data_IF_556616307717
#
_entry.id   IF_556616307717
#
_cell.length_a   1.000
_cell.length_b   1.000
_cell.length_c   1.000
_cell.angle_alpha   90.00
_cell.angle_beta   90.00
_cell.angle_gamma   90.00
#
_symmetry.space_group_name_H-M   'P 1'
#
loop_
_entity.id
_entity.type
_entity.pdbx_description
1 polymer ?
#
# COMPACT_ATOMS: atom_id res chain seq x y z
N UNK A 1 -18.11 -58.05 59.02
CA UNK A 1 -16.92 -57.95 59.74
C UNK A 1 -16.16 -56.67 58.66
N UNK A 2 -15.69 -55.64 59.12
CA UNK A 2 -14.50 -54.33 58.71
C UNK A 2 -15.03 -53.33 57.51
N UNK A 3 -15.14 -52.41 57.68
CA UNK A 3 -14.44 -51.20 57.58
C UNK A 3 -13.74 -50.76 56.10
N UNK A 4 -14.14 -49.52 55.70
CA UNK A 4 -13.25 -48.30 56.08
C UNK A 4 -14.37 -46.86 55.43
N UNK A 5 -14.62 -45.56 55.58
CA UNK A 5 -13.55 -44.92 56.61
C UNK A 5 -12.47 -44.69 55.86
N UNK A 6 -12.54 -43.41 55.26
CA UNK A 6 -13.11 -42.25 56.04
C UNK A 6 -13.20 -41.36 54.24
N UNK A 7 -13.52 -39.45 54.07
CA UNK A 7 -14.25 -38.86 55.22
C UNK A 7 -16.18 -38.30 54.24
N UNK A 8 -15.70 -36.96 54.14
CA UNK A 8 -17.10 -35.67 53.65
C UNK A 8 -15.93 -34.60 53.59
N UNK A 9 -16.00 -33.83 52.71
CA UNK A 9 -16.58 -32.70 51.98
C UNK A 9 -17.64 -32.15 50.64
N UNK A 10 -18.56 -31.13 50.85
CA UNK A 10 -18.65 -30.07 51.55
C UNK A 10 -19.63 -29.32 50.21
N UNK A 11 -21.00 -29.05 50.55
CA UNK A 11 -21.68 -28.71 49.44
C UNK A 11 -21.91 -27.55 50.17
N UNK A 12 -22.10 -26.54 48.80
CA UNK A 12 -23.08 -25.31 48.09
C UNK A 12 -22.34 -24.47 47.05
N UNK A 13 -23.05 -24.08 46.02
CA UNK A 13 -22.75 -22.78 45.31
C UNK A 13 -21.94 -22.23 44.14
N UNK A 14 -22.30 -22.00 43.03
CA UNK A 14 -21.83 -21.40 41.89
C UNK A 14 -21.80 -21.49 40.46
N UNK A 15 -22.69 -22.08 40.04
CA UNK A 15 -23.07 -21.67 38.74
C UNK A 15 -22.61 -20.67 38.20
N UNK A 16 -21.61 -20.25 37.98
CA UNK A 16 -20.61 -19.20 36.90
C UNK A 16 -21.31 -19.11 35.60
N UNK A 17 -22.12 -18.56 35.44
CA UNK A 17 -22.25 -18.56 33.55
C UNK A 17 -21.74 -16.96 33.57
N UNK A 18 -20.11 -16.72 33.42
CA UNK A 18 -19.41 -15.97 32.30
C UNK A 18 -20.01 -16.16 31.10
N UNK A 19 -21.12 -14.90 30.91
CA UNK A 19 -21.18 -14.46 29.29
C UNK A 19 -20.28 -12.98 28.99
N UNK A 20 -19.55 -13.40 28.30
CA UNK A 20 -19.18 -12.40 27.95
C UNK A 20 -17.31 -12.72 27.22
N UNK A 21 -17.52 -12.30 26.23
CA UNK A 21 -16.27 -12.62 24.72
C UNK A 21 -15.20 -13.23 25.21
N UNK A 22 -15.21 -14.45 24.73
CA UNK A 22 -14.18 -15.43 24.23
C UNK A 22 -13.40 -14.85 22.85
N UNK A 23 -12.61 -14.01 22.76
CA UNK A 23 -11.76 -14.16 21.68
C UNK A 23 -10.28 -12.87 22.16
N UNK A 24 -9.64 -13.18 21.55
CA UNK A 24 -8.00 -13.16 21.32
C UNK A 24 -7.05 -14.28 22.57
N UNK A 25 -7.12 -15.35 21.96
CA UNK A 25 -5.35 -16.20 21.87
C UNK A 25 -5.51 -16.73 20.83
N UNK A 26 -5.79 -15.81 19.75
CA UNK A 26 -5.12 -16.52 18.28
C UNK A 26 -4.73 -15.34 17.88
N UNK A 27 -3.28 -15.44 17.23
CA UNK A 27 -2.47 -13.94 16.76
C UNK A 27 -3.12 -12.94 16.64
N UNK A 28 -2.69 -11.94 17.19
CA UNK A 28 -2.52 -10.74 16.65
C UNK A 28 -2.15 -9.47 17.02
N UNK A 29 -1.20 -9.87 16.39
CA UNK A 29 0.61 -8.90 16.08
C UNK A 29 0.40 -8.16 15.14
N UNK A 30 -0.41 -7.86 14.27
CA UNK A 30 -0.17 -6.77 12.80
C UNK A 30 -1.43 -6.38 12.67
N UNK A 31 -2.38 -5.71 13.78
CA UNK A 31 -3.52 -4.73 14.09
C UNK A 31 -3.00 -3.56 14.96
N UNK A 32 -1.91 -3.97 15.44
CA UNK A 32 -0.91 -2.85 16.54
C UNK A 32 -0.42 -1.62 15.75
N UNK A 33 -0.19 -1.89 14.75
CA UNK A 33 0.79 -1.01 13.80
C UNK A 33 -0.33 -0.56 12.86
N UNK A 34 -0.94 -0.19 13.02
CA UNK A 34 -2.10 0.41 11.52
C UNK A 34 -3.75 0.90 12.70
N UNK A 35 -3.65 2.45 11.91
CA UNK A 35 -4.49 3.01 12.00
C UNK A 35 -6.10 2.72 11.34
N UNK A 36 -6.26 2.22 10.55
CA UNK A 36 -7.29 2.11 10.39
C UNK A 36 -7.98 0.37 10.36
N UNK A 37 -10.02 0.36 10.59
CA UNK A 37 -9.57 -0.73 10.81
C UNK A 37 -9.83 -1.81 9.42
N UNK A 38 -9.65 -3.21 9.39
CA UNK A 38 -9.62 -4.23 8.48
C UNK A 38 -10.43 -3.22 7.21
N UNK A 39 -10.01 -3.77 5.39
CA UNK A 39 -10.20 -3.16 4.87
C UNK A 39 -11.68 -4.66 4.40
N UNK A 40 -12.86 -3.67 4.31
CA UNK A 40 -14.31 -4.66 4.35
C UNK A 40 -13.94 -5.33 2.66
N UNK A 41 -13.37 -4.66 1.60
CA UNK A 41 -13.66 -4.75 0.54
C UNK A 41 -12.37 -5.77 -0.27
N UNK A 42 -11.63 -6.35 1.29
CA UNK A 42 -10.31 -7.09 0.75
C UNK A 42 -10.72 -8.24 0.37
N UNK A 43 -10.04 -8.98 -0.78
CA UNK A 43 -10.40 -10.34 -1.30
C UNK A 43 -10.72 -11.88 -0.12
N UNK A 44 -9.30 -11.89 0.21
CA UNK A 44 -8.75 -12.94 1.15
C UNK A 44 -8.08 -11.86 2.35
N UNK A 45 -7.43 -12.63 3.46
CA UNK A 45 -6.63 -12.38 4.28
C UNK A 45 -5.14 -12.05 3.46
N UNK A 46 -4.32 -11.27 4.84
CA UNK A 46 -3.62 -10.36 4.12
C UNK A 46 -2.37 -11.71 4.10
N UNK A 47 -2.36 -12.71 4.65
CA UNK A 47 -1.05 -13.44 4.50
C UNK A 47 -1.37 -14.37 3.17
N UNK A 48 -2.58 -15.01 2.83
CA UNK A 48 -2.92 -15.55 0.93
C UNK A 48 -2.95 -15.23 -0.06
N UNK A 49 -2.69 -13.18 0.13
CA UNK A 49 -2.36 -12.59 -0.87
C UNK A 49 -1.61 -12.61 -1.18
N UNK A 50 -1.02 -12.31 -2.65
CA UNK A 50 0.12 -11.68 -3.44
C UNK A 50 0.67 -10.62 -3.70
N UNK A 51 0.57 -9.65 -2.79
CA UNK A 51 0.76 -8.33 -2.28
C UNK A 51 0.64 -7.81 -0.85
N UNK A 52 1.70 -7.04 -0.55
CA UNK A 52 1.69 -6.31 0.68
C UNK A 52 0.09 -5.90 1.20
N UNK A 53 -0.32 -6.54 2.23
CA UNK A 53 -2.06 -6.10 2.39
C UNK A 53 -1.95 -5.41 3.97
N UNK A 54 -3.34 -5.19 4.14
CA UNK A 54 -3.74 -4.62 5.91
C UNK A 54 -2.87 -5.41 6.40
N UNK A 55 -1.99 -4.39 7.92
CA UNK A 55 -1.23 -4.78 8.88
C UNK A 55 -0.07 -5.50 8.33
N UNK A 56 0.62 -5.63 7.24
CA UNK A 56 1.49 -5.79 7.05
C UNK A 56 2.35 -4.98 6.76
N UNK A 57 4.32 -4.91 6.76
CA UNK A 57 5.38 -3.98 6.85
C UNK A 57 5.12 -3.90 5.25
N UNK A 58 5.08 -2.33 4.84
CA UNK A 58 5.65 -2.12 3.51
C UNK A 58 6.98 -2.81 2.96
N UNK A 59 7.14 -2.82 1.56
CA UNK A 59 8.47 -3.31 1.20
C UNK A 59 9.82 -2.38 1.00
N UNK A 60 10.81 -2.67 1.66
CA UNK A 60 11.80 -1.57 1.44
C UNK A 60 12.08 -1.63 0.41
N UNK A 61 12.48 -0.60 -0.32
CA UNK A 61 13.01 -0.97 -2.01
C UNK A 61 13.97 0.95 -2.02
N UNK A 62 14.81 1.15 -2.98
CA UNK A 62 15.89 2.21 -2.96
C UNK A 62 15.85 2.32 -4.50
N UNK A 63 15.10 3.30 -4.73
CA UNK A 63 14.77 3.18 -6.39
C UNK A 63 15.44 4.58 -7.01
N UNK A 64 15.94 5.46 -8.44
CA UNK A 64 16.61 6.72 -8.57
C UNK A 64 15.23 7.03 -9.15
N UNK A 65 15.11 8.46 -8.73
CA UNK A 65 14.44 9.38 -9.23
C UNK A 65 14.90 10.67 -10.21
N UNK A 66 15.01 10.23 -11.31
CA UNK A 66 15.61 11.16 -12.74
C UNK A 66 15.21 12.33 -13.08
N UNK A 67 14.31 12.58 -12.23
CA UNK A 67 13.20 14.22 -12.30
C UNK A 67 13.71 15.03 -11.20
N UNK A 68 13.53 14.12 -9.87
CA UNK A 68 14.16 15.42 -9.13
C UNK A 68 16.08 14.96 -8.92
N UNK A 69 16.34 14.06 -9.64
CA UNK A 69 18.19 14.06 -9.67
C UNK A 69 18.38 13.00 -7.93
N UNK A 70 17.48 12.11 -7.81
CA UNK A 70 17.87 11.48 -6.33
C UNK A 70 17.53 9.80 -6.25
N UNK A 71 18.02 9.58 -5.22
CA UNK A 71 17.44 8.15 -4.93
C UNK A 71 16.44 8.17 -4.11
N UNK A 72 15.29 7.47 -3.94
CA UNK A 72 14.58 7.55 -3.16
C UNK A 72 14.60 5.97 -2.48
N UNK A 73 14.79 6.03 -1.42
CA UNK A 73 15.28 4.42 -0.05
C UNK A 73 13.82 4.75 0.75
N UNK A 74 12.84 3.41 0.80
CA UNK A 74 11.44 4.15 1.34
C UNK A 74 11.62 3.97 3.29
N UNK A 75 12.57 3.55 3.07
CA UNK A 75 13.43 3.32 4.57
C UNK A 75 13.82 4.18 5.24
N UNK A 76 14.17 5.37 4.49
CA UNK A 76 14.48 6.83 5.10
C UNK A 76 13.20 7.92 4.68
N UNK A 77 11.95 7.34 4.25
CA UNK A 77 10.53 8.30 4.11
C UNK A 77 10.22 8.24 5.39
N UNK A 78 10.52 7.93 6.93
CA UNK A 78 9.90 7.81 8.27
C UNK A 78 9.37 9.61 8.21
N UNK A 79 7.64 9.39 9.23
CA UNK A 79 7.17 9.84 9.54
C UNK A 79 6.07 10.67 8.19
N UNK A 80 6.15 10.19 7.18
CA UNK A 80 5.17 10.21 5.90
C UNK A 80 4.55 9.23 5.64
N UNK A 81 2.87 9.55 5.20
CA UNK A 81 2.30 8.62 4.46
C UNK A 81 2.52 8.73 3.12
N UNK A 82 2.59 6.90 2.61
CA UNK A 82 3.14 6.91 0.98
C UNK A 82 1.99 6.10 0.27
N UNK A 83 1.67 6.92 -1.02
CA UNK A 83 0.89 6.49 -1.90
C UNK A 83 2.16 6.26 -2.71
N UNK A 84 2.01 4.49 -3.06
CA UNK A 84 2.76 3.44 -4.06
C UNK A 84 2.02 3.27 -5.13
N UNK A 85 2.23 3.41 -6.45
CA UNK A 85 1.62 2.64 -7.33
C UNK A 85 2.71 2.09 -8.47
N UNK A 86 2.09 1.43 -9.41
CA UNK A 86 3.35 0.73 -10.92
C UNK A 86 2.97 1.33 -11.97
N UNK A 87 3.15 1.78 -12.60
CA UNK A 87 2.68 2.05 -14.23
C UNK A 87 4.19 1.99 -15.46
N UNK A 88 3.93 2.59 -16.33
CA UNK A 88 4.53 2.99 -17.42
C UNK A 88 4.00 4.19 -18.24
N UNK A 89 4.93 5.10 -19.44
CA UNK A 89 4.34 5.85 -19.55
C UNK A 89 3.82 5.63 -21.20
N UNK A 90 4.61 4.59 -21.67
CA UNK A 90 3.81 3.86 -22.97
C UNK A 90 2.53 2.98 -22.92
N UNK A 91 1.59 3.01 -21.77
CA UNK A 91 0.61 2.14 -21.33
C UNK A 91 -0.81 3.29 -22.37
N UNK A 92 -1.33 2.71 -22.87
CA UNK A 92 -2.64 3.20 -24.10
C UNK A 92 -3.99 3.25 -23.18
N UNK A 93 -4.23 2.82 -22.01
CA UNK A 93 -5.35 3.03 -21.06
C UNK A 93 -4.78 3.12 -20.23
N UNK A 94 -5.06 1.91 -18.75
CA UNK A 94 -5.49 1.81 -17.24
C UNK A 94 -4.39 2.69 -16.74
N UNK A 95 -2.94 2.64 -16.71
CA UNK A 95 -2.12 3.73 -16.32
C UNK A 95 -2.58 5.03 -16.72
N UNK A 96 -3.55 5.71 -17.99
CA UNK A 96 -3.95 6.94 -17.65
C UNK A 96 -4.70 7.29 -16.71
N UNK A 97 -5.79 6.07 -16.50
CA UNK A 97 -6.27 6.60 -16.22
C UNK A 97 -6.11 6.69 -14.00
N UNK A 98 -5.16 5.37 -13.56
CA UNK A 98 -4.55 5.87 -12.55
C UNK A 98 -3.62 6.82 -12.31
N UNK A 99 -2.75 7.32 -13.24
CA UNK A 99 -1.98 8.65 -12.59
C UNK A 99 -2.60 9.93 -13.18
N UNK A 100 -3.73 9.59 -13.63
CA UNK A 100 -4.75 11.07 -13.70
C UNK A 100 -5.82 10.75 -12.24
N UNK A 101 -6.16 10.06 -11.40
CA UNK A 101 -6.80 9.81 -10.43
C UNK A 101 -5.63 10.44 -9.76
N UNK A 102 -4.59 9.36 -9.52
CA UNK A 102 -3.76 10.00 -8.50
C UNK A 102 -3.29 11.73 -8.53
N UNK A 103 -3.38 12.08 -9.90
CA UNK A 103 -2.67 13.48 -9.90
C UNK A 103 -3.69 14.30 -9.11
N UNK A 104 -5.11 13.64 -8.99
CA UNK A 104 -6.45 14.60 -8.49
C UNK A 104 -6.08 14.66 -6.82
N UNK A 105 -5.51 13.26 -6.64
CA UNK A 105 -5.43 12.98 -5.14
C UNK A 105 -4.51 14.15 -4.79
N UNK A 106 -3.49 13.85 -5.25
CA UNK A 106 -2.14 14.92 -5.09
C UNK A 106 -2.97 16.36 -4.92
N UNK A 107 -3.65 17.15 -5.77
CA UNK A 107 -4.47 18.20 -5.57
C UNK A 107 -5.06 18.65 -4.35
N UNK A 108 -6.15 17.24 -3.79
CA UNK A 108 -6.56 17.24 -2.81
C UNK A 108 -5.66 17.77 -1.45
N UNK A 109 -4.48 16.89 -1.77
CA UNK A 109 -3.54 16.81 -0.35
C UNK A 109 -3.16 18.60 -0.37
N UNK A 110 -2.70 19.11 -1.35
CA UNK A 110 -2.26 20.25 -1.70
C UNK A 110 -3.51 21.25 -1.00
N UNK A 111 -4.14 20.84 -1.51
CA UNK A 111 -5.73 22.14 -0.90
C UNK A 111 -5.59 21.85 0.63
N UNK A 112 -5.06 20.91 1.33
CA UNK A 112 -5.28 20.39 2.18
C UNK A 112 -4.21 20.68 3.43
N UNK A 113 -3.22 21.52 2.38
CA UNK A 113 -1.54 21.72 3.14
C UNK A 113 -1.28 20.69 3.73
N UNK A 114 -1.62 19.43 3.35
CA UNK A 114 -0.53 18.06 3.60
C UNK A 114 0.39 17.48 2.77
N UNK A 115 1.36 18.31 2.03
CA UNK A 115 1.98 18.20 1.28
C UNK A 115 2.88 17.65 1.80
N UNK A 116 3.83 17.98 3.50
CA UNK A 116 5.25 17.19 3.73
C UNK A 116 4.76 16.08 4.56
N UNK A 117 3.05 15.62 4.21
CA UNK A 117 2.87 14.58 5.43
C UNK A 117 2.85 13.22 4.76
N UNK A 118 2.48 13.25 2.98
CA UNK A 118 2.08 12.61 1.83
C UNK A 118 3.06 12.56 0.77
N UNK A 119 3.74 11.24 0.58
CA UNK A 119 4.54 11.29 -0.77
C UNK A 119 4.11 10.15 -1.64
N UNK A 120 4.16 10.64 -2.97
CA UNK A 120 3.39 9.55 -3.67
C UNK A 120 4.72 9.30 -4.94
N UNK A 121 4.78 7.65 -4.36
CA UNK A 121 5.37 7.34 -5.17
C UNK A 121 5.13 6.48 -6.95
N UNK A 122 5.64 6.64 -7.83
CA UNK A 122 5.02 6.45 -9.30
C UNK A 122 6.25 5.18 -9.79
N UNK A 123 6.33 4.04 -9.72
CA UNK A 123 7.17 3.35 -10.14
C UNK A 123 6.93 3.01 -11.50
N UNK A 124 7.85 3.19 -12.49
CA UNK A 124 7.92 2.24 -13.80
C UNK A 124 8.53 1.08 -14.03
N UNK A 125 7.76 0.24 -14.62
CA UNK A 125 8.13 -1.08 -15.01
C UNK A 125 8.53 -1.33 -16.13
N UNK A 126 8.76 -0.33 -17.09
CA UNK A 126 9.23 -0.38 -18.51
C UNK A 126 10.12 0.52 -18.71
N UNK A 127 11.84 0.42 -17.77
CA UNK A 127 13.23 0.77 -18.31
C UNK A 127 14.04 1.01 -19.05
N UNK A 128 13.72 0.30 -20.48
CA UNK A 128 13.30 0.44 -21.66
C UNK A 128 13.13 0.83 -22.83
N UNK A 129 12.24 1.91 -22.27
CA UNK A 129 11.51 2.83 -22.98
C UNK A 129 11.34 4.06 -21.92
N UNK A 130 10.61 4.12 -20.91
CA UNK A 130 10.48 5.34 -20.27
C UNK A 130 12.03 6.24 -19.62
N UNK A 131 11.89 7.30 -19.71
CA UNK A 131 12.78 8.00 -20.02
C UNK A 131 12.57 9.37 -18.92
N UNK A 132 13.86 10.07 -18.80
CA UNK A 132 13.64 11.51 -17.55
C UNK A 132 12.39 12.65 -18.61
N UNK A 133 12.81 12.58 -20.09
CA UNK A 133 12.08 13.29 -20.88
C UNK A 133 10.40 12.73 -20.97
N UNK A 134 10.09 11.13 -20.94
CA UNK A 134 8.96 10.83 -21.40
C UNK A 134 7.92 10.67 -19.91
N UNK A 135 9.11 10.35 -18.51
CA UNK A 135 8.22 11.03 -17.18
C UNK A 135 7.82 12.21 -16.93
N UNK A 136 8.74 13.28 -17.54
CA UNK A 136 8.09 14.63 -17.45
C UNK A 136 7.13 15.05 -18.57
N UNK A 137 7.07 14.47 -19.44
CA UNK A 137 6.12 14.40 -20.74
C UNK A 137 4.12 13.81 -19.91
N UNK A 138 4.63 12.60 -19.41
CA UNK A 138 3.77 12.43 -18.10
C UNK A 138 3.20 13.44 -17.51
N UNK A 139 3.72 13.76 -16.53
CA UNK A 139 3.71 14.70 -15.76
C UNK A 139 2.89 15.68 -16.18
N UNK A 140 2.94 16.48 -17.53
CA UNK A 140 2.48 17.72 -17.86
C UNK A 140 0.97 17.04 -18.17
N UNK A 141 0.98 16.06 -18.68
CA UNK A 141 -0.30 15.74 -19.63
C UNK A 141 -1.29 15.18 -18.39
N UNK A 142 -0.78 14.48 -17.23
CA UNK A 142 -2.04 13.86 -16.42
C UNK A 142 -2.46 15.09 -15.10
N UNK A 143 -1.41 15.95 -15.10
CA UNK A 143 -1.16 17.44 -14.13
C UNK A 143 -0.54 17.17 -12.90
N UNK A 144 0.22 16.19 -12.86
CA UNK A 144 1.17 15.91 -11.78
C UNK A 144 1.29 17.60 -11.31
N UNK A 145 2.25 17.99 -9.89
CA UNK A 145 2.40 19.20 -9.68
C UNK A 145 4.06 18.54 -9.18
N UNK A 146 5.03 19.10 -10.01
CA UNK A 146 6.00 18.02 -9.47
C UNK A 146 6.70 19.59 -8.70
N UNK A 147 6.02 21.07 -8.71
CA UNK A 147 6.43 21.86 -8.06
C UNK A 147 6.69 22.05 -6.38
N UNK A 148 5.47 20.83 -6.02
CA UNK A 148 4.74 20.76 -4.81
C UNK A 148 6.19 19.79 -4.07
N UNK A 149 7.13 18.97 -4.89
CA UNK A 149 7.95 18.30 -4.58
C UNK A 149 7.55 16.97 -3.48
N UNK A 150 6.21 16.40 -3.42
CA UNK A 150 6.07 15.18 -2.67
C UNK A 150 5.59 14.45 -3.87
N UNK A 151 6.13 14.45 -5.24
CA UNK A 151 5.63 13.25 -6.07
C UNK A 151 6.80 12.73 -6.74
N UNK A 152 6.99 11.39 -6.53
CA UNK A 152 8.40 11.03 -7.14
C UNK A 152 7.96 9.87 -8.20
N UNK A 153 8.80 10.08 -9.69
CA UNK A 153 8.38 9.53 -10.90
C UNK A 153 9.87 8.32 -10.86
N UNK A 154 9.61 6.93 -9.88
CA UNK A 154 10.77 5.91 -9.81
C UNK A 154 10.79 5.10 -11.10
N UNK A 155 12.14 5.07 -11.22
CA UNK A 155 12.92 4.63 -12.67
C UNK A 155 13.77 3.68 -12.66
N UNK A 156 13.67 2.30 -11.94
CA UNK A 156 14.67 1.16 -12.15
C UNK A 156 15.68 1.27 -13.34
N UNK A 157 16.99 0.74 -12.93
CA UNK A 157 17.97 0.85 -14.01
C UNK A 157 17.66 0.03 -14.82
N UNK A 158 17.45 -1.44 -14.32
CA UNK A 158 17.45 -2.57 -15.74
C UNK A 158 15.49 -3.44 -15.06
N UNK A 159 15.07 -4.17 -16.22
CA UNK A 159 13.91 -5.17 -16.07
C UNK A 159 13.91 -5.65 -15.27
N UNK A 160 14.85 -6.62 -14.78
CA UNK A 160 15.36 -7.13 -13.77
C UNK A 160 14.83 -6.71 -12.42
N UNK A 161 15.29 -5.26 -11.76
CA UNK A 161 15.15 -4.73 -10.85
C UNK A 161 13.26 -4.08 -10.37
N UNK A 162 13.17 -3.38 -11.84
CA UNK A 162 11.58 -3.98 -11.91
C UNK A 162 11.14 -4.60 -11.37
N UNK A 163 11.20 -5.88 -12.14
CA UNK A 163 10.58 -7.04 -11.48
C UNK A 163 10.81 -7.39 -10.37
N UNK A 164 12.30 -7.44 -9.53
CA UNK A 164 12.24 -6.89 -7.92
C UNK A 164 11.38 -6.88 -6.77
N UNK A 165 11.42 -5.00 -7.45
CA UNK A 165 10.29 -4.26 -6.81
C UNK A 165 9.04 -4.62 -7.29
N UNK A 166 8.54 -4.29 -8.45
CA UNK A 166 6.90 -4.32 -8.90
C UNK A 166 6.22 -5.42 -8.89
N UNK A 167 6.76 -6.58 -9.08
CA UNK A 167 6.17 -7.93 -9.11
C UNK A 167 6.51 -8.92 -7.79
N UNK A 168 8.04 -8.76 -7.61
CA UNK A 168 8.14 -9.73 -6.42
C UNK A 168 7.93 -9.50 -4.87
N UNK A 169 7.91 -7.87 -5.03
CA UNK A 169 7.68 -7.08 -3.38
C UNK A 169 6.35 -6.24 -3.52
N UNK A 170 6.10 -5.84 -4.21
CA UNK A 170 4.56 -5.16 -4.67
C UNK A 170 3.30 -6.18 -4.70
N UNK A 171 3.82 -7.24 -5.69
CA UNK A 171 2.78 -7.89 -5.91
C UNK A 171 2.12 -7.45 -7.30
N UNK A 172 2.44 -6.41 -8.11
CA UNK A 172 1.77 -5.89 -9.62
C UNK A 172 2.19 -6.57 -10.38
N UNK A 173 2.32 -8.13 -10.21
CA UNK A 173 2.43 -8.92 -11.37
C UNK A 173 2.58 -8.50 -12.99
N UNK A 174 3.86 -8.24 -13.89
CA UNK A 174 4.22 -7.30 -15.26
C UNK A 174 4.37 -8.61 -16.56
N UNK A 175 3.78 -8.07 -17.36
CA UNK A 175 4.12 -9.51 -18.73
C UNK A 175 4.10 -8.83 -20.05
N UNK A 176 5.13 -8.72 -20.57
CA UNK A 176 5.93 -8.17 -21.64
C UNK A 176 5.21 -9.05 -23.14
N UNK A 177 3.53 -8.17 -23.09
CA UNK A 177 2.92 -8.93 -24.71
C UNK A 177 3.66 -8.56 -25.82
N UNK A 178 4.35 -9.07 -26.63
CA UNK A 178 5.13 -9.26 -27.89
C UNK A 178 4.57 -9.24 -29.22
N UNK A 179 3.05 -9.79 -29.08
CA UNK A 179 2.22 -10.25 -30.12
C UNK A 179 2.28 -8.66 -31.18
N UNK A 180 1.89 -7.49 -30.16
CA UNK A 180 1.67 -6.10 -30.65
C UNK A 180 2.74 -6.00 -31.25
N UNK A 181 2.76 -4.93 -32.63
CA UNK A 181 3.81 -3.99 -32.85
C UNK A 181 4.28 -3.45 -32.11
N UNK A 182 6.12 -3.67 -31.79
CA UNK A 182 6.28 -3.09 -30.61
C UNK A 182 6.39 -4.10 -29.25
N UNK A 183 5.63 -3.51 -28.03
CA UNK A 183 4.76 -4.74 -26.98
C UNK A 183 4.06 -3.56 -26.31
N UNK A 184 3.15 -4.09 -25.30
CA UNK A 184 2.10 -3.60 -24.37
C UNK A 184 2.79 -4.64 -22.91
N UNK A 185 1.94 -4.23 -22.10
CA UNK A 185 2.02 -5.03 -21.10
C UNK A 185 0.72 -5.32 -20.57
N UNK A 186 0.46 -7.20 -20.02
CA UNK A 186 -0.39 -7.13 -19.13
C UNK A 186 -0.04 -7.28 -17.69
N UNK A 187 -0.74 -6.37 -16.86
CA UNK A 187 -0.59 -5.95 -15.35
C UNK A 187 -1.89 -5.87 -14.35
N UNK A 188 -1.87 -6.41 -13.81
CA UNK A 188 -3.03 -5.52 -12.40
C UNK A 188 -2.84 -4.50 -11.75
N UNK A 189 -3.46 -3.87 -11.32
CA UNK A 189 -3.41 -2.73 -10.59
C UNK A 189 -3.67 -2.40 -8.90
N UNK A 190 -2.90 -1.74 -8.41
CA UNK A 190 -2.45 -1.80 -7.12
C UNK A 190 -2.19 -0.21 -6.54
N UNK A 191 -2.77 0.25 -5.89
CA UNK A 191 -2.32 1.55 -4.77
C UNK A 191 -1.97 1.20 -3.84
N UNK A 192 -1.26 1.49 -2.95
CA UNK A 192 -1.04 1.04 -1.44
C UNK A 192 -1.06 2.41 -0.83
N UNK A 193 -1.71 2.98 0.03
CA UNK A 193 -1.59 3.64 1.40
C UNK A 193 -0.66 2.99 2.34
N UNK A 194 0.57 3.26 2.53
CA UNK A 194 1.16 3.27 3.99
C UNK A 194 1.11 4.27 5.26
N UNK A 195 1.52 3.50 5.92
CA UNK A 195 1.54 5.03 7.26
C UNK A 195 2.95 5.48 7.40
N UNK A 196 3.11 5.93 8.13
CA UNK A 196 4.56 6.90 8.59
C UNK A 196 5.89 5.61 9.42
N UNK A 197 5.03 4.42 10.06
CA UNK A 197 6.12 3.39 10.59
C UNK A 197 6.48 2.24 9.41
N UNK A 198 6.05 2.36 8.21
CA UNK A 198 5.97 1.59 6.75
C UNK A 198 5.06 0.21 6.56
N UNK A 199 3.49 0.63 7.56
CA UNK A 199 2.81 -0.14 7.58
C UNK A 199 1.62 -0.11 6.62
N UNK A 200 1.25 -1.08 6.22
CA UNK A 200 -0.13 -0.95 5.02
C UNK A 200 -1.09 -0.95 5.33
N UNK A 201 -1.66 0.38 5.55
CA UNK A 201 -3.24 0.16 5.36
C UNK A 201 -4.31 0.20 4.35
N UNK A 202 -4.05 0.22 3.47
CA UNK A 202 -5.00 0.02 2.67
C UNK A 202 -4.11 -0.27 1.24
N UNK A 203 -4.87 -1.57 0.03
CA UNK A 203 -4.45 -1.93 -0.97
C UNK A 203 -5.74 -1.84 -1.88
N UNK A 204 -5.54 -0.43 -2.69
CA UNK A 204 -6.69 -0.32 -3.77
C UNK A 204 -6.72 -0.82 -5.29
N UNK A 205 -7.45 -1.73 -5.47
CA UNK A 205 -7.17 -2.43 -6.83
C UNK A 205 -7.90 -2.04 -8.37
N UNK A 206 -8.36 -1.05 -7.92
CA UNK A 206 -8.94 -0.42 -8.88
C UNK A 206 -7.75 0.49 -9.90
N UNK A 207 -8.07 0.94 -11.16
CA UNK A 207 -7.42 1.58 -12.43
C UNK A 207 -8.06 3.17 -11.63
N UNK A 208 -9.05 2.88 -10.89
CA UNK A 208 -9.47 4.52 -10.49
C UNK A 208 -10.02 4.34 -9.37
N UNK A 209 -9.02 4.44 -8.02
CA UNK A 209 -9.92 4.35 -6.65
C UNK A 209 -10.69 5.77 -6.52
N UNK A 210 -11.01 5.61 -5.75
CA UNK A 210 -11.83 6.46 -5.13
C UNK A 210 -11.45 7.61 -4.81
N UNK A 211 -11.53 8.99 -4.60
CA UNK A 211 -10.63 10.00 -4.16
C UNK A 211 -11.25 10.39 -2.85
N UNK A 212 -12.57 10.41 -2.89
CA UNK A 212 -13.19 10.93 -1.49
C UNK A 212 -12.60 10.01 -0.61
N UNK A 213 -12.82 8.54 -0.93
CA UNK A 213 -12.20 7.81 -0.12
C UNK A 213 -10.60 7.63 0.52
N UNK A 214 -9.61 7.73 -0.60
CA UNK A 214 -8.32 7.86 -0.45
C UNK A 214 -8.19 8.95 0.45
N UNK A 215 -8.44 10.48 0.51
CA UNK A 215 -8.07 10.68 1.23
C UNK A 215 -8.89 11.07 2.63
N UNK A 216 -9.41 10.42 2.74
CA UNK A 216 -10.66 10.23 4.08
C UNK A 216 -9.81 8.92 5.14
N UNK A 217 -9.35 8.57 4.06
CA UNK A 217 -8.53 7.23 4.98
C UNK A 217 -7.15 7.81 5.14
N UNK A 218 -6.25 8.53 4.21
CA UNK A 218 -5.34 9.65 4.81
C UNK A 218 -5.04 10.38 5.42
N UNK A 219 -6.20 11.09 5.57
CA UNK A 219 -6.81 12.16 6.81
C UNK A 219 -6.92 11.49 8.08
N UNK A 220 -7.30 10.34 8.05
CA UNK A 220 -7.72 9.64 9.08
C UNK A 220 -6.41 9.00 9.75
N UNK A 221 -5.43 8.11 9.11
CA UNK A 221 -4.02 7.86 9.59
C UNK A 221 -3.65 8.84 10.25
N UNK A 222 -3.31 10.35 9.33
CA UNK A 222 -2.49 11.47 9.92
C UNK A 222 -3.08 11.81 10.97
N UNK A 223 -4.33 11.85 11.42
CA UNK A 223 -5.05 12.64 12.34
C UNK A 223 -5.01 11.58 13.67
N UNK A 224 -4.36 10.30 13.89
CA UNK A 224 -4.42 9.47 14.82
C UNK A 224 -3.33 8.93 14.52
N UNK A 225 -2.04 9.60 14.59
CA UNK A 225 -0.58 9.24 14.27
C UNK A 225 -0.13 10.29 15.28
N UNK A 226 0.65 10.08 16.75
CA UNK A 226 0.91 10.31 17.75
C UNK A 226 1.98 9.31 18.17
#
# INVERSE_FOLDING_TARGET
MQRRTFLRLGAAGGAVAASGCLTSLVGDDGTENVVLGPQEDQLADSEDLAYPAYGQAFPDFSLPDPLAETTIDTTELEDQCLITTAFYTFCPAECVSLISTLAGLQAETIDRDLVDDVTFLAISFDPERDTPAKLRENAEIMRVDLEAGNWHYLLPEEVEEARAVVDEKLGIAFQKDSEVEGYEFSHNTLTFLSNPDDYVERAYTSERPDIDRMIDDIETVLSNWE
#
